data_IF_536500164282
#
_entry.id   IF_536500164282
#
_cell.length_a   1.000
_cell.length_b   1.000
_cell.length_c   1.000
_cell.angle_alpha   90.00
_cell.angle_beta   90.00
_cell.angle_gamma   90.00
#
_symmetry.space_group_name_H-M   'P 1'
#
loop_
_entity.id
_entity.type
_entity.pdbx_description
1 polymer ?
#
# COMPACT_ATOMS: atom_id res chain seq x y z
N UNK A 1 -9.12 -4.41 -15.31
CA UNK A 1 -9.40 -3.88 -14.16
C UNK A 1 -10.88 -3.07 -14.97
N UNK A 2 -11.67 -3.44 -14.83
CA UNK A 2 -13.22 -1.88 -14.66
C UNK A 2 -12.72 -0.81 -13.73
N UNK A 3 -13.32 0.69 -14.59
CA UNK A 3 -12.98 1.70 -13.66
C UNK A 3 -13.65 1.26 -12.04
N UNK A 4 -15.06 1.21 -12.33
CA UNK A 4 -15.63 1.07 -11.31
C UNK A 4 -15.22 -0.04 -10.29
N UNK A 5 -14.49 -1.48 -10.52
CA UNK A 5 -14.05 -2.00 -9.71
C UNK A 5 -13.13 -1.67 -9.21
N UNK A 6 -11.99 -0.16 -9.09
CA UNK A 6 -11.34 0.25 -8.81
C UNK A 6 -11.62 1.00 -7.96
N UNK A 7 -12.88 1.48 -8.41
CA UNK A 7 -13.20 2.76 -7.41
C UNK A 7 -13.85 2.03 -5.94
N UNK A 8 -14.28 0.65 -6.71
CA UNK A 8 -15.32 0.06 -5.43
C UNK A 8 -14.41 -0.55 -4.37
N UNK A 9 -12.99 -0.73 -4.41
CA UNK A 9 -11.86 -0.86 -4.19
C UNK A 9 -11.42 -0.40 -3.21
N UNK A 10 -11.21 0.97 -3.28
CA UNK A 10 -11.04 1.83 -2.93
C UNK A 10 -12.42 2.71 -1.73
N UNK A 11 -13.35 2.32 -1.79
CA UNK A 11 -14.62 1.94 -0.82
C UNK A 11 -14.15 1.10 0.10
N UNK A 12 -14.11 -0.20 -0.55
CA UNK A 12 -13.75 -1.16 0.12
C UNK A 12 -12.30 -1.11 1.51
N UNK A 13 -11.33 -0.70 0.99
CA UNK A 13 -10.31 -0.43 1.76
C UNK A 13 -10.68 0.46 2.89
N UNK A 14 -11.53 1.84 2.47
CA UNK A 14 -11.83 3.22 3.37
C UNK A 14 -12.51 2.48 4.46
N UNK A 15 -13.55 1.81 3.87
CA UNK A 15 -14.30 1.02 5.42
C UNK A 15 -13.93 -0.10 5.82
N UNK A 16 -12.91 -0.74 5.43
CA UNK A 16 -12.47 -1.94 6.58
C UNK A 16 -11.06 -0.92 7.10
N UNK A 17 -10.21 -0.10 6.93
CA UNK A 17 -9.64 0.84 7.73
C UNK A 17 -10.86 1.93 8.64
N UNK A 18 -11.87 1.94 8.34
CA UNK A 18 -12.58 2.59 9.38
C UNK A 18 -13.20 2.11 10.80
N UNK A 19 -13.41 0.54 10.03
CA UNK A 19 -14.65 -0.89 10.76
C UNK A 19 -13.86 -1.39 11.58
N UNK A 20 -12.87 -1.97 11.01
CA UNK A 20 -11.92 -2.90 11.78
C UNK A 20 -11.44 -2.80 13.15
N UNK A 21 -11.40 -1.62 13.43
CA UNK A 21 -10.71 -1.27 14.79
C UNK A 21 -12.00 -1.17 15.75
N UNK A 22 -13.60 -1.29 15.13
CA UNK A 22 -14.94 -1.03 16.44
C UNK A 22 -14.86 -2.60 16.96
N UNK A 23 -14.36 -3.66 15.83
CA UNK A 23 -14.95 -4.95 16.42
C UNK A 23 -13.40 -6.07 17.11
N UNK A 24 -14.27 -6.10 18.31
CA UNK A 24 -13.60 -6.67 19.55
C UNK A 24 -13.44 -8.21 19.10
N UNK A 25 -11.93 -8.36 18.30
CA UNK A 25 -11.55 -9.55 17.42
C UNK A 25 -10.49 -9.49 17.29
N UNK A 26 -9.17 -10.26 17.55
CA UNK A 26 -7.95 -10.54 17.40
C UNK A 26 -7.68 -10.18 15.80
N UNK A 27 -8.62 -11.09 14.86
CA UNK A 27 -8.40 -10.77 13.05
C UNK A 27 -9.15 -9.11 12.78
N UNK A 28 -10.23 -8.84 13.57
CA UNK A 28 -10.24 -7.25 13.36
C UNK A 28 -9.20 -6.63 13.31
N UNK A 29 -8.67 -6.51 14.46
CA UNK A 29 -7.55 -5.76 15.41
C UNK A 29 -5.82 -5.97 14.15
N UNK A 30 -5.51 -7.41 13.89
CA UNK A 30 -4.66 -7.16 12.54
C UNK A 30 -5.18 -6.47 11.56
N UNK A 31 -6.63 -6.83 11.31
CA UNK A 31 -7.04 -5.87 9.68
C UNK A 31 -6.59 -4.74 10.04
N UNK A 32 -6.96 -4.15 11.35
CA UNK A 32 -6.58 -2.48 11.14
C UNK A 32 -5.13 -1.72 11.59
N UNK A 33 -4.83 -2.74 12.12
CA UNK A 33 -2.81 -2.54 12.26
C UNK A 33 -2.66 -2.14 10.66
N UNK A 34 -2.99 -3.23 10.00
CA UNK A 34 -2.13 -3.75 8.94
C UNK A 34 -3.11 -2.35 7.45
N UNK A 35 -4.38 -1.90 7.61
CA UNK A 35 -4.54 -0.69 7.14
C UNK A 35 -4.57 0.64 7.56
N UNK A 36 -3.99 0.55 8.67
CA UNK A 36 -3.67 1.89 9.28
C UNK A 36 -2.38 2.30 8.68
N UNK A 37 -1.91 1.14 8.08
CA UNK A 37 0.05 1.29 7.43
C UNK A 37 -0.14 2.26 6.29
N UNK A 38 0.30 3.00 6.15
CA UNK A 38 0.60 4.06 4.62
C UNK A 38 1.05 3.09 3.35
N UNK A 39 2.13 1.78 4.41
CA UNK A 39 2.32 1.21 3.36
C UNK A 39 1.16 0.05 2.42
N UNK A 40 0.07 0.37 3.14
CA UNK A 40 -1.12 -0.91 2.48
C UNK A 40 -1.85 0.16 1.37
N UNK A 41 -2.07 1.53 1.98
CA UNK A 41 -2.60 2.20 0.87
C UNK A 41 -1.93 2.58 -0.39
N UNK A 42 -0.51 2.82 -0.13
CA UNK A 42 0.81 2.68 -1.12
C UNK A 42 0.79 1.36 -2.76
N UNK A 43 0.18 0.31 -1.12
CA UNK A 43 0.26 -0.86 -2.23
C UNK A 43 -1.10 -1.08 -3.10
N UNK A 44 -2.08 -0.76 -2.74
CA UNK A 44 -3.22 -0.53 -3.39
C UNK A 44 -3.07 0.19 -4.69
N UNK A 45 -2.59 1.76 -4.10
CA UNK A 45 -2.24 2.72 -5.49
C UNK A 45 -1.77 2.72 -6.32
N UNK A 46 -0.17 1.57 -6.34
CA UNK A 46 0.82 0.55 -7.15
C UNK A 46 0.04 -0.60 -7.61
N UNK A 47 -0.77 -1.28 -7.03
CA UNK A 47 -1.75 -2.46 -7.47
C UNK A 47 -2.29 -1.65 -8.66
N UNK A 48 -3.15 -0.43 -8.60
CA UNK A 48 -4.33 -0.14 -9.42
C UNK A 48 -3.37 0.44 -10.63
N UNK A 49 -2.47 1.01 -10.56
CA UNK A 49 -1.08 1.14 -11.78
C UNK A 49 -0.79 0.34 -12.65
N UNK A 50 -0.25 -0.96 -11.69
CA UNK A 50 0.25 -2.04 -12.44
C UNK A 50 -0.96 -2.69 -13.28
N UNK A 51 -2.30 -2.64 -13.19
CA UNK A 51 -3.38 -3.21 -13.45
C UNK A 51 -3.38 -2.58 -15.00
N UNK A 52 -2.93 -0.97 -14.93
CA UNK A 52 -3.61 -0.18 -16.03
C UNK A 52 -2.85 -0.27 -17.00
N UNK A 53 -3.00 0.09 -18.61
CA UNK A 53 -2.78 -0.63 -19.77
C UNK A 53 -1.77 0.99 -19.90
N UNK A 54 -2.22 2.02 -19.64
CA UNK A 54 -2.47 3.57 -19.95
C UNK A 54 -1.44 4.16 -18.95
N UNK A 55 -0.54 5.30 -19.21
CA UNK A 55 0.01 5.88 -18.12
C UNK A 55 -0.94 6.86 -17.66
N UNK A 56 -1.65 7.52 -18.30
CA UNK A 56 -2.16 8.63 -18.27
C UNK A 56 -3.54 7.80 -17.02
N UNK A 57 -4.15 7.13 -17.76
CA UNK A 57 -5.42 6.48 -16.63
C UNK A 57 -4.61 5.73 -15.50
N UNK A 58 -3.34 5.04 -15.37
CA UNK A 58 -2.80 4.90 -14.22
C UNK A 58 -2.92 6.02 -13.16
N UNK A 59 -1.77 7.47 -13.64
CA UNK A 59 -2.12 8.13 -12.76
C UNK A 59 -2.94 8.99 -12.31
N UNK A 60 -4.32 8.96 -13.15
CA UNK A 60 -5.53 9.46 -12.96
C UNK A 60 -6.65 8.53 -11.51
N UNK A 61 -6.34 7.23 -11.84
CA UNK A 61 -7.03 6.26 -11.35
C UNK A 61 -6.73 6.10 -9.71
N UNK A 62 -5.34 5.77 -10.03
CA UNK A 62 -4.98 5.43 -8.50
C UNK A 62 -5.42 6.45 -7.09
N UNK A 63 -5.10 7.82 -7.54
CA UNK A 63 -5.38 9.14 -7.00
C UNK A 63 -6.71 9.26 -6.33
N UNK A 64 -7.61 9.03 -7.81
CA UNK A 64 -9.16 8.67 -7.18
C UNK A 64 -9.45 7.73 -6.45
N UNK A 65 -9.17 6.76 -6.59
CA UNK A 65 -9.44 5.42 -5.88
C UNK A 65 -8.94 5.78 -4.18
N UNK A 66 -7.16 5.63 -4.23
CA UNK A 66 -7.45 6.81 -2.88
C UNK A 66 -8.04 7.62 -2.17
N UNK A 67 -8.61 8.58 -2.79
CA UNK A 67 -9.31 9.80 -2.89
C UNK A 67 -10.78 9.38 -1.98
N UNK A 68 -10.80 8.56 -3.01
CA UNK A 68 -12.43 7.86 -2.43
C UNK A 68 -12.59 7.11 -1.16
N UNK A 69 -11.64 6.52 -1.03
CA UNK A 69 -11.49 5.13 0.05
C UNK A 69 -11.02 6.67 1.02
N UNK A 70 -10.17 7.40 1.20
CA UNK A 70 -9.79 8.04 1.94
C UNK A 70 -11.70 9.31 2.47
N UNK A 71 -12.17 9.90 1.57
CA UNK A 71 -13.55 10.08 2.24
C UNK A 71 -14.46 9.07 2.51
N UNK A 72 -14.40 8.12 2.39
CA UNK A 72 -15.11 6.70 3.17
C UNK A 72 -14.80 6.84 4.48
N UNK A 73 -13.49 6.52 4.64
CA UNK A 73 -12.90 6.25 5.70
C UNK A 73 -13.41 7.42 6.90
N UNK A 74 -13.21 8.65 6.19
CA UNK A 74 -13.70 9.99 7.20
C UNK A 74 -15.15 10.01 7.54
N UNK A 75 -15.27 9.75 6.75
CA UNK A 75 -17.07 9.63 6.67
C UNK A 75 -17.45 8.57 7.71
N UNK A 76 -17.15 7.34 7.46
CA UNK A 76 -17.39 6.35 8.57
C UNK A 76 -16.77 6.45 10.04
N UNK A 77 -15.62 7.51 10.09
CA UNK A 77 -15.11 7.85 11.47
C UNK A 77 -15.60 8.72 11.90
N UNK A 78 -16.50 10.21 11.06
CA UNK A 78 -17.29 11.07 11.89
C UNK A 78 -18.15 10.31 12.20
N UNK A 79 -19.16 9.13 11.67
CA UNK A 79 -20.33 8.90 11.98
C UNK A 79 -19.91 8.04 13.48
N UNK A 80 -19.09 7.56 14.27
CA UNK A 80 -18.58 6.49 14.79
C UNK A 80 -17.11 6.69 15.41
N UNK A 81 -16.79 7.91 16.14
CA UNK A 81 -15.89 8.32 16.70
C UNK A 81 -15.03 7.50 17.56
N UNK A 82 -14.72 6.45 17.31
CA UNK A 82 -13.56 5.44 17.94
C UNK A 82 -12.18 5.34 17.48
N UNK A 83 -11.50 6.02 18.42
CA UNK A 83 -9.69 5.75 17.93
C UNK A 83 -9.37 3.69 17.30
N UNK A 84 -8.36 4.14 16.34
CA UNK A 84 -8.12 2.79 16.07
C UNK A 84 -7.15 2.96 16.73
N UNK A 85 -6.80 1.11 17.60
CA UNK A 85 -5.87 0.87 18.08
C UNK A 85 -4.44 1.08 17.56
N UNK A 86 -3.38 1.24 18.82
CA UNK A 86 -2.09 1.85 18.38
C UNK A 86 -1.78 2.97 17.71
N UNK A 87 -2.58 3.67 17.46
CA UNK A 87 -2.47 5.33 17.27
C UNK A 87 -2.93 5.67 18.52
N UNK A 88 -1.88 6.56 19.08
CA UNK A 88 -2.15 8.27 20.44
C UNK A 88 -3.36 8.84 19.52
N UNK A 89 -4.47 8.91 20.58
CA UNK A 89 -5.12 9.73 20.21
C UNK A 89 -4.68 11.25 19.64
N UNK A 90 -4.55 11.48 18.58
CA UNK A 90 -4.04 12.08 17.97
C UNK A 90 -4.42 14.03 18.28
N UNK A 91 -4.99 13.88 19.50
CA UNK A 91 -5.65 14.73 20.22
C UNK A 91 -6.81 16.15 19.80
N UNK A 92 -6.61 15.67 18.57
CA UNK A 92 -7.85 16.16 17.71
C UNK A 92 -9.35 15.84 18.08
N UNK A 93 -9.88 17.47 18.43
CA UNK A 93 -10.93 17.61 19.18
C UNK A 93 -11.94 16.96 17.79
N UNK A 94 -13.02 16.23 17.78
CA UNK A 94 -14.03 15.50 17.41
C UNK A 94 -15.12 16.85 16.41
N UNK A 95 -15.15 17.72 17.37
CA UNK A 95 -16.24 18.70 17.13
C UNK A 95 -15.26 19.59 15.60
N UNK A 96 -13.93 19.55 15.33
CA UNK A 96 -13.57 20.99 14.53
C UNK A 96 -12.91 20.64 13.70
N UNK A 97 -12.41 19.37 13.36
CA UNK A 97 -10.65 18.78 12.61
C UNK A 97 -11.28 18.07 11.51
N UNK A 98 -12.24 16.93 11.52
CA UNK A 98 -12.87 16.05 10.50
C UNK A 98 -12.33 16.87 8.93
N UNK A 99 -12.99 17.68 8.69
CA UNK A 99 -12.34 18.98 7.64
C UNK A 99 -10.87 18.91 7.31
N UNK A 100 -10.57 19.32 8.14
CA UNK A 100 -8.61 19.71 8.48
C UNK A 100 -7.86 17.73 7.47
N UNK A 101 -8.32 17.62 8.49
CA UNK A 101 -7.51 16.04 8.09
C UNK A 101 -8.15 15.08 6.83
N UNK A 102 -9.61 15.27 6.49
CA UNK A 102 -9.88 14.77 5.38
C UNK A 102 -9.22 15.51 3.94
N UNK A 103 -9.09 16.78 4.10
CA UNK A 103 -8.21 17.77 3.47
C UNK A 103 -7.01 17.30 3.11
N UNK A 104 -6.45 17.16 4.11
CA UNK A 104 -4.88 16.70 3.93
C UNK A 104 -4.81 15.77 3.79
N UNK A 105 -5.55 14.08 3.96
CA UNK A 105 -5.58 13.41 3.37
C UNK A 105 -5.72 12.83 1.81
N UNK A 106 -6.43 13.72 1.13
CA UNK A 106 -7.70 13.45 -0.22
C UNK A 106 -5.90 14.50 -0.76
N UNK A 107 -5.81 15.72 -0.69
CA UNK A 107 -4.01 15.96 -1.06
C UNK A 107 -3.79 14.99 -1.04
N UNK A 108 -3.05 14.15 0.14
CA UNK A 108 -1.90 13.43 -0.10
C UNK A 108 -2.27 12.23 -1.51
N UNK A 109 -3.39 12.09 -1.10
CA UNK A 109 -3.90 10.79 -1.99
C UNK A 109 -3.82 11.13 -3.21
N UNK A 110 -3.83 12.52 -3.83
CA UNK A 110 -3.92 13.44 -5.13
C UNK A 110 -2.30 12.99 -5.60
N UNK A 111 -1.55 13.62 -4.18
CA UNK A 111 0.16 13.95 -4.39
C UNK A 111 1.34 12.72 -4.62
N UNK A 112 0.58 11.52 -3.89
CA UNK A 112 1.38 10.60 -3.88
C UNK A 112 0.72 9.47 -4.72
N UNK A 113 -0.37 9.39 -5.00
CA UNK A 113 -1.67 7.93 -5.55
C UNK A 113 -0.70 8.09 -6.51
N UNK A 114 -0.86 9.91 -7.88
CA UNK A 114 -0.30 9.57 -9.33
C UNK A 114 0.57 9.20 -9.31
N UNK A 115 1.69 9.75 -8.98
CA UNK A 115 3.30 9.03 -8.66
C UNK A 115 3.48 6.98 -8.66
N UNK A 116 2.43 7.04 -7.31
CA UNK A 116 2.39 5.57 -7.21
C UNK A 116 1.98 4.63 -8.35
N UNK A 117 0.74 4.99 -8.38
CA UNK A 117 0.04 4.53 -9.77
C UNK A 117 0.73 4.83 -10.97
N UNK A 118 1.42 5.57 -11.08
CA UNK A 118 2.58 5.96 -12.38
C UNK A 118 3.49 4.94 -12.76
N UNK A 119 4.32 4.52 -11.24
CA UNK A 119 5.42 3.72 -10.80
C UNK A 119 4.88 2.28 -10.85
N UNK A 120 3.83 2.12 -10.36
CA UNK A 120 2.87 0.64 -10.52
C UNK A 120 2.85 0.68 -12.39
N UNK A 121 2.25 1.00 -13.13
CA UNK A 121 1.93 1.10 -14.78
C UNK A 121 3.57 0.56 -14.99
N UNK A 122 4.63 1.51 -14.76
CA UNK A 122 6.12 1.07 -15.37
C UNK A 122 6.83 0.00 -14.60
N UNK A 123 6.48 -0.32 -13.70
CA UNK A 123 7.03 -1.80 -13.09
C UNK A 123 6.57 -3.03 -13.84
N UNK A 124 5.50 -2.74 -15.27
CA UNK A 124 5.38 -3.65 -15.92
C UNK A 124 6.76 -3.56 -16.66
N UNK A 125 7.76 -2.51 -17.15
CA UNK A 125 8.56 -3.35 -17.99
C UNK A 125 9.39 -4.21 -17.45
N UNK A 126 9.22 -5.60 -18.26
CA UNK A 126 10.42 -6.65 -18.16
C UNK A 126 11.70 -6.08 -17.60
N UNK A 127 12.49 -7.40 -17.50
CA UNK A 127 13.76 -7.18 -17.00
C UNK A 127 14.69 -6.36 -15.49
N UNK A 128 15.58 -6.37 -15.97
CA UNK A 128 16.03 -5.29 -14.63
C UNK A 128 15.82 -4.15 -14.49
N UNK A 129 15.12 -3.39 -16.04
CA UNK A 129 14.99 -1.99 -15.79
C UNK A 129 13.53 -1.91 -15.07
N UNK A 130 12.60 -2.70 -15.08
CA UNK A 130 11.48 -2.70 -13.45
C UNK A 130 11.77 -3.33 -12.69
N UNK A 131 12.72 -3.50 -12.10
CA UNK A 131 12.73 -4.25 -10.56
C UNK A 131 13.16 -3.02 -9.79
N UNK A 132 13.75 -1.71 -9.92
CA UNK A 132 13.50 -0.79 -8.86
C UNK A 132 12.36 -0.58 -8.10
N UNK A 133 10.92 -0.42 -9.22
CA UNK A 133 9.70 -0.18 -9.29
C UNK A 133 9.33 -1.15 -8.90
N UNK A 134 9.30 -2.26 -8.51
CA UNK A 134 9.00 -3.52 -8.28
C UNK A 134 9.35 -4.09 -6.50
N UNK A 135 10.36 -3.41 -6.15
CA UNK A 135 10.71 -3.05 -4.84
C UNK A 135 10.33 -1.95 -4.29
N UNK A 136 9.83 -1.00 -4.81
CA UNK A 136 9.17 0.23 -4.10
C UNK A 136 8.21 -0.34 -3.07
N UNK A 137 6.96 -0.89 -3.25
CA UNK A 137 6.01 -1.32 -2.33
C UNK A 137 6.40 -2.17 -0.67
N UNK A 138 7.53 -3.20 -1.09
CA UNK A 138 8.32 -3.93 -0.36
C UNK A 138 9.46 -2.60 0.45
N UNK A 139 9.84 -2.10 -0.13
CA UNK A 139 10.94 -1.10 0.61
C UNK A 139 10.02 -0.48 1.55
N UNK A 140 8.62 0.24 1.05
CA UNK A 140 8.20 0.87 2.09
C UNK A 140 7.43 0.32 3.03
N UNK A 141 6.99 -0.49 2.89
CA UNK A 141 6.64 -1.63 3.97
C UNK A 141 7.54 -2.10 5.00
N UNK A 142 8.74 -2.77 4.51
CA UNK A 142 9.91 -2.58 5.56
C UNK A 142 9.91 -1.63 6.55
N UNK A 143 10.13 -0.52 5.69
CA UNK A 143 10.82 1.09 6.16
C UNK A 143 10.08 1.22 7.17
N UNK A 144 8.40 1.22 6.84
CA UNK A 144 7.64 1.62 8.18
C UNK A 144 6.94 0.97 9.04
N UNK A 145 7.20 -0.22 8.60
CA UNK A 145 7.39 -1.05 9.96
C UNK A 145 8.74 -0.81 10.84
N UNK A 146 9.50 -0.89 10.32
CA UNK A 146 10.89 -0.78 10.76
C UNK A 146 10.67 0.50 11.90
N UNK A 147 10.01 1.50 11.38
CA UNK A 147 10.14 2.60 12.49
C UNK A 147 8.78 2.23 13.53
N UNK A 148 7.68 1.75 12.70
CA UNK A 148 6.62 1.71 13.87
C UNK A 148 7.25 0.36 15.23
N UNK A 149 8.18 -0.44 14.69
CA UNK A 149 8.42 -1.28 15.65
C UNK A 149 9.37 -0.52 16.43
N UNK A 150 10.28 0.41 16.39
CA UNK A 150 10.99 1.13 16.98
C UNK A 150 10.38 2.23 17.73
N UNK A 151 9.34 3.25 17.56
CA UNK A 151 8.78 3.80 18.03
C UNK A 151 7.85 3.50 18.91
N UNK A 152 6.85 2.90 18.20
CA UNK A 152 5.27 2.58 18.17
C UNK A 152 5.66 1.10 19.57
N UNK A 153 6.29 -0.16 18.79
CA UNK A 153 5.40 -1.50 19.75
C UNK A 153 5.81 -1.25 20.83
N UNK A 154 6.39 -0.54 21.72
CA UNK A 154 6.35 -0.51 23.91
C UNK A 154 4.87 0.00 23.60
N UNK A 155 4.04 0.45 23.30
CA UNK A 155 3.07 0.89 23.17
C UNK A 155 1.88 0.90 22.96
N UNK A 156 1.95 0.06 21.64
CA UNK A 156 0.83 -0.43 20.94
C UNK A 156 0.41 -2.12 20.99
N UNK A 157 1.35 -2.57 21.94
CA UNK A 157 1.28 -4.02 22.64
C UNK A 157 1.73 -5.36 21.89
N UNK A 158 1.69 -6.34 22.25
CA UNK A 158 1.78 -7.51 21.27
C UNK A 158 1.38 -8.07 20.03
N UNK A 159 -0.14 -7.49 20.28
CA UNK A 159 -0.37 -7.79 18.67
C UNK A 159 0.10 -6.98 17.79
N UNK A 160 0.25 -5.65 18.02
CA UNK A 160 1.14 -4.38 16.91
C UNK A 160 2.46 -5.05 16.59
N UNK A 161 3.40 -4.92 17.74
CA UNK A 161 4.17 -5.68 17.69
C UNK A 161 4.66 -6.92 16.64
N UNK A 162 3.98 -8.36 17.04
CA UNK A 162 3.96 -9.28 16.35
C UNK A 162 3.23 -9.08 14.65
N UNK A 163 2.28 -8.24 14.39
CA UNK A 163 2.01 -8.12 13.32
C UNK A 163 2.86 -7.02 12.43
N UNK A 164 3.58 -5.87 12.68
CA UNK A 164 4.62 -4.89 12.09
C UNK A 164 5.61 -6.17 11.56
N UNK A 165 6.23 -7.16 12.85
CA UNK A 165 7.43 -7.56 12.58
C UNK A 165 7.00 -8.91 11.54
N UNK A 166 6.04 -9.23 11.55
CA UNK A 166 5.05 -10.52 9.97
C UNK A 166 5.66 -9.27 9.01
N UNK A 167 4.82 -8.28 8.95
CA UNK A 167 5.04 -7.44 7.73
C UNK A 167 6.34 -7.23 7.49
N UNK A 168 7.19 -6.84 7.81
CA UNK A 168 8.18 -7.19 7.78
C UNK A 168 9.15 -7.90 7.16
N UNK A 169 9.10 -8.52 7.57
CA UNK A 169 9.61 -10.32 7.09
C UNK A 169 9.19 -10.68 6.17
N UNK A 170 7.71 -10.40 6.23
CA UNK A 170 7.22 -10.70 4.32
C UNK A 170 7.80 -9.71 2.99
N UNK A 171 7.70 -8.42 3.71
CA UNK A 171 8.22 -7.39 2.60
C UNK A 171 9.85 -7.76 2.12
N UNK A 172 10.70 -8.52 3.22
CA UNK A 172 12.22 -8.53 3.09
C UNK A 172 11.84 -9.89 1.89
N UNK A 173 11.31 -11.25 2.38
CA UNK A 173 11.01 -11.69 1.38
C UNK A 173 10.41 -12.10 0.05
N UNK A 174 9.34 -11.15 0.18
CA UNK A 174 9.25 -10.34 -1.52
C UNK A 174 9.99 -9.75 -2.71
N UNK A 175 11.00 -9.14 -1.58
CA UNK A 175 12.05 -8.35 -2.23
C UNK A 175 12.89 -9.35 -2.65
N UNK A 176 13.61 -9.68 -2.17
CA UNK A 176 13.95 -11.12 -2.64
C UNK A 176 13.75 -12.13 -3.52
N UNK A 177 12.64 -12.61 -3.23
CA UNK A 177 11.51 -12.89 -4.70
C UNK A 177 12.00 -12.50 -6.01
N UNK A 178 11.26 -11.21 -5.64
CA UNK A 178 11.30 -10.36 -6.56
C UNK A 178 13.00 -10.71 -7.48
N UNK A 179 13.66 -10.03 -7.17
CA UNK A 179 15.21 -9.88 -7.32
C UNK A 179 15.61 -11.46 -7.69
N UNK A 180 15.26 -12.57 -7.15
CA UNK A 180 15.60 -13.98 -7.92
C UNK A 180 15.25 -14.00 -9.19
N UNK A 181 13.79 -13.89 -8.91
CA UNK A 181 12.82 -14.07 -10.47
C UNK A 181 13.53 -12.85 -11.26
N UNK A 182 13.68 -12.36 -10.94
CA UNK A 182 14.53 -11.33 -12.38
C UNK A 182 15.72 -11.26 -12.89
N UNK A 183 16.65 -12.30 -11.64
CA UNK A 183 18.07 -12.72 -12.21
C UNK A 183 17.69 -13.96 -12.92
N UNK A 184 16.84 -14.78 -12.56
CA UNK A 184 16.57 -15.95 -13.14
C UNK A 184 16.42 -16.19 -14.56
N UNK A 185 15.15 -14.89 -14.75
CA UNK A 185 15.02 -14.81 -16.10
C UNK A 185 16.02 -14.10 -17.09
N UNK A 186 16.65 -13.35 -16.71
CA UNK A 186 17.77 -12.71 -16.87
C UNK A 186 18.68 -13.65 -17.69
N UNK A 187 19.35 -14.74 -16.59
CA UNK A 187 20.23 -15.80 -17.16
C UNK A 187 19.62 -16.71 -17.85
N UNK A 188 18.24 -17.08 -18.35
CA UNK A 188 17.67 -18.22 -18.96
C UNK A 188 17.73 -17.37 -20.27
N UNK A 189 17.41 -16.07 -20.42
CA UNK A 189 17.60 -14.83 -21.49
C UNK A 189 19.31 -15.05 -22.42
N UNK A 190 20.23 -14.71 -21.71
CA UNK A 190 21.42 -15.23 -21.97
C UNK A 190 22.20 -16.16 -22.83
N UNK A 191 21.37 -17.06 -21.99
CA UNK A 191 21.72 -18.47 -22.30
C UNK A 191 21.51 -18.63 -23.86
N UNK A 192 19.78 -18.36 -23.54
CA UNK A 192 19.35 -18.35 -25.06
C UNK A 192 19.85 -17.76 -26.12
N UNK A 193 20.28 -16.38 -25.54
CA UNK A 193 20.68 -15.72 -26.88
C UNK A 193 22.43 -16.67 -27.31
N UNK A 194 23.32 -17.25 -26.61
CA UNK A 194 24.62 -17.67 -26.76
C UNK A 194 24.52 -18.84 -27.28
N UNK A 195 23.14 -19.44 -27.19
CA UNK A 195 23.17 -20.96 -28.00
C UNK A 195 22.86 -20.70 -29.51
N UNK A 196 22.25 -19.28 -29.69
CA UNK A 196 21.90 -19.24 -31.44
C UNK A 196 23.13 -18.62 -31.59
N UNK A 197 23.76 -18.20 -30.80
CA UNK A 197 24.95 -17.34 -31.44
C UNK A 197 26.37 -18.77 -32.31
N UNK A 198 26.06 -20.22 -31.37
CA UNK A 198 26.93 -20.89 -31.82
C UNK A 198 26.07 -21.83 -32.84
N UNK A 199 24.88 -21.34 -33.04
CA UNK A 199 24.96 -22.63 -33.98
C UNK A 199 24.86 -21.92 -35.56
N UNK A 200 25.62 -20.95 -36.23
CA UNK A 200 25.77 -20.20 -37.30
C UNK A 200 27.09 -20.07 -37.70
#
# INVERSE_FOLDING_TARGET
MPVLATLGAGVAIGTVGALAAKVDNPMFQVLSLIFSGGWSWACFAFLVGYFRPSKSEAAWLAPSALAVGVVVYYLLKAWSPVAPIGLADSGEPIEGNVSSGLLFWVIAAFLFGAPLGLFGNLARTPGIAGLPLRLLVPLIAHFETSERLNVEAASAGPAAEATWSTIRVLAVLAAVALVGHTAWRWRRRDNSLKAGADSD
#
